data_IF_307660975425
#
_entry.id   IF_307660975425
#
_cell.length_a   1.000
_cell.length_b   1.000
_cell.length_c   1.000
_cell.angle_alpha   90.00
_cell.angle_beta   90.00
_cell.angle_gamma   90.00
#
_symmetry.space_group_name_H-M   'P 1'
#
loop_
_entity.id
_entity.type
_entity.pdbx_description
1 polymer ?
#
# COMPACT_ATOMS: atom_id res chain seq x y z
N UNK A 1 -3.20 21.20 8.19
CA UNK A 1 -4.07 19.44 8.57
C UNK A 1 -5.04 19.67 7.51
N UNK A 2 -4.98 18.33 6.88
CA UNK A 2 -6.11 18.27 6.06
C UNK A 2 -7.56 18.60 5.69
N UNK A 3 -7.74 19.10 5.55
CA UNK A 3 -9.41 19.61 5.59
C UNK A 3 -10.29 18.82 5.45
N UNK A 4 -10.64 17.45 5.25
CA UNK A 4 -10.99 16.56 5.07
C UNK A 4 -12.22 16.04 6.10
N UNK A 5 -12.82 16.84 6.48
CA UNK A 5 -14.17 16.01 6.97
C UNK A 5 -14.94 15.69 6.16
N UNK A 6 -14.78 14.33 5.67
CA UNK A 6 -15.58 13.56 4.44
C UNK A 6 -17.28 14.21 4.94
N UNK A 7 -18.13 14.06 3.93
CA UNK A 7 -18.88 13.43 3.21
C UNK A 7 -19.49 12.05 3.43
N UNK A 8 -19.39 11.46 4.97
CA UNK A 8 -20.00 10.33 5.82
C UNK A 8 -21.35 10.59 5.77
N UNK A 9 -22.06 10.57 4.63
CA UNK A 9 -22.96 9.90 4.59
C UNK A 9 -23.84 8.93 5.31
N UNK A 10 -23.01 8.02 5.25
CA UNK A 10 -23.12 6.34 5.97
C UNK A 10 -22.26 6.26 6.81
N UNK A 11 -22.78 5.98 8.22
CA UNK A 11 -21.06 5.52 9.49
C UNK A 11 -20.57 4.37 9.11
N UNK A 12 -20.96 3.64 7.72
CA UNK A 12 -20.26 1.94 7.88
C UNK A 12 -19.39 2.33 6.92
N UNK A 13 -19.60 3.38 5.74
CA UNK A 13 -18.15 3.53 4.54
C UNK A 13 -17.06 4.34 5.38
N UNK A 14 -16.13 3.55 4.77
CA UNK A 14 -15.27 4.24 5.02
C UNK A 14 -14.25 5.10 4.16
N UNK A 15 -14.09 6.29 4.04
CA UNK A 15 -13.48 7.20 2.96
C UNK A 15 -11.99 7.42 3.08
N UNK A 16 -11.13 7.18 2.03
CA UNK A 16 -9.69 7.31 1.51
C UNK A 16 -9.30 7.95 0.59
N UNK A 17 -8.66 8.90 0.55
CA UNK A 17 -7.76 9.54 -0.31
C UNK A 17 -6.56 8.83 -0.76
N UNK A 18 -6.51 8.52 -2.39
CA UNK A 18 -5.69 7.85 -2.38
C UNK A 18 -4.64 8.79 -3.25
N UNK A 19 -3.19 7.89 -2.73
CA UNK A 19 -1.73 8.67 -3.30
C UNK A 19 -0.87 7.35 -4.53
N UNK A 20 -0.97 8.01 -5.34
CA UNK A 20 -0.15 6.81 -6.07
C UNK A 20 0.83 7.12 -6.01
N UNK A 21 2.35 5.94 -6.00
CA UNK A 21 3.69 5.82 -6.53
C UNK A 21 3.93 4.56 -7.54
N UNK A 22 5.05 4.71 -8.04
CA UNK A 22 5.49 3.70 -8.57
C UNK A 22 6.88 3.45 -8.23
N UNK A 23 7.31 1.60 -8.24
CA UNK A 23 8.49 1.67 -7.55
C UNK A 23 9.18 0.15 -8.70
N UNK A 24 9.83 0.51 -9.91
CA UNK A 24 10.72 -0.46 -10.27
C UNK A 24 11.85 -0.89 -9.56
N UNK A 25 11.58 -2.42 -9.30
CA UNK A 25 12.09 -3.09 -8.85
C UNK A 25 12.93 -4.05 -9.87
N UNK A 26 14.96 -4.46 -9.77
CA UNK A 26 15.55 -5.25 -10.69
C UNK A 26 15.42 -6.59 -9.92
N UNK A 27 15.20 -7.36 -10.64
CA UNK A 27 15.77 -9.03 -10.33
C UNK A 27 16.24 -9.86 -11.72
N UNK A 28 17.85 -9.81 -11.29
CA UNK A 28 18.40 -9.45 -12.13
C UNK A 28 18.54 -8.37 -13.57
N UNK A 29 18.24 -9.12 -14.62
CA UNK A 29 18.24 -7.70 -16.12
C UNK A 29 16.94 -8.03 -16.24
N UNK A 30 15.71 -8.17 -15.48
CA UNK A 30 14.72 -8.00 -15.72
C UNK A 30 13.99 -6.34 -14.47
N UNK A 31 13.79 -5.51 -15.37
CA UNK A 31 12.59 -4.77 -14.44
C UNK A 31 11.32 -5.24 -14.06
N UNK A 32 10.78 -4.81 -13.14
CA UNK A 32 9.78 -5.28 -12.43
C UNK A 32 9.13 -3.90 -12.14
N UNK A 33 7.90 -3.34 -12.97
CA UNK A 33 7.41 -2.40 -11.91
C UNK A 33 6.43 -2.62 -11.38
N UNK A 34 6.35 -1.91 -9.95
CA UNK A 34 5.04 -2.01 -8.76
C UNK A 34 4.32 -0.88 -8.76
N UNK A 35 3.19 -0.82 -8.41
CA UNK A 35 2.18 0.47 -8.47
C UNK A 35 1.86 0.32 -6.88
N UNK A 36 1.75 1.28 -6.40
CA UNK A 36 1.51 1.56 -4.79
C UNK A 36 -0.04 2.30 -5.12
N UNK A 37 -0.92 1.95 -4.24
CA UNK A 37 -1.81 2.56 -3.62
C UNK A 37 -1.92 3.08 -2.22
N UNK A 38 -2.04 4.14 -1.70
CA UNK A 38 -1.75 4.25 -0.43
C UNK A 38 -3.09 5.17 -0.40
N UNK A 39 -3.68 4.66 0.78
CA UNK A 39 -5.24 4.65 1.13
C UNK A 39 -4.65 5.92 2.38
N UNK A 40 -4.99 7.00 2.44
CA UNK A 40 -5.51 7.97 3.32
C UNK A 40 -7.04 8.11 4.07
N UNK A 41 -7.36 7.40 5.33
CA UNK A 41 -8.51 7.51 5.55
C UNK A 41 -8.83 8.81 6.65
N UNK A 42 -9.60 9.40 6.36
CA UNK A 42 -10.38 10.56 7.41
C UNK A 42 -9.95 10.11 8.57
N UNK A 43 -11.17 9.06 9.05
CA UNK A 43 -10.40 8.39 10.18
C UNK A 43 -9.50 7.58 10.96
N UNK A 44 -8.40 7.43 12.15
CA UNK A 44 -7.57 6.34 11.94
C UNK A 44 -8.24 4.90 12.58
N UNK A 45 -7.58 4.06 12.19
CA UNK A 45 -7.79 2.38 13.25
C UNK A 45 -7.71 2.57 14.42
N UNK A 46 -8.17 1.38 14.53
CA UNK A 46 -8.17 0.90 16.66
C UNK A 46 -6.38 1.27 16.84
N UNK A 47 -5.36 1.02 16.02
CA UNK A 47 -4.03 0.78 15.98
C UNK A 47 -3.58 2.94 15.84
N UNK A 48 -4.27 3.36 15.73
CA UNK A 48 -4.02 4.92 15.23
C UNK A 48 -3.15 5.00 14.00
N UNK A 49 -3.60 3.62 13.06
CA UNK A 49 -2.96 4.26 11.35
C UNK A 49 -4.31 4.90 10.69
N UNK A 50 -3.26 5.70 9.69
CA UNK A 50 -4.19 6.79 9.02
C UNK A 50 -4.03 6.16 7.64
N UNK A 51 -2.65 5.91 7.43
CA UNK A 51 -2.30 5.18 6.02
C UNK A 51 -2.14 3.90 5.81
N UNK A 52 -2.61 3.24 4.43
CA UNK A 52 -2.38 1.64 4.07
C UNK A 52 -2.09 2.32 3.16
N UNK A 53 -0.90 1.06 2.94
CA UNK A 53 -0.18 1.32 1.19
C UNK A 53 -0.66 -0.45 0.82
N UNK A 54 -0.90 -0.99 -0.58
CA UNK A 54 -0.77 -2.13 -1.16
C UNK A 54 -0.23 -1.71 -2.23
N UNK A 55 0.56 -2.76 -2.87
CA UNK A 55 1.37 -2.90 -4.12
C UNK A 55 -0.08 -3.68 -4.64
N UNK A 56 -0.24 -3.57 -6.53
CA UNK A 56 -0.96 -3.96 -7.62
C UNK A 56 -0.27 -5.24 -8.21
N UNK A 57 0.60 -5.97 -7.21
CA UNK A 57 1.15 -7.10 -8.26
C UNK A 57 1.47 -8.16 -6.42
N UNK A 58 1.23 -9.26 -6.69
CA UNK A 58 1.83 -10.50 -5.88
C UNK A 58 3.10 -10.81 -6.06
N UNK A 59 3.81 -10.91 -5.08
CA UNK A 59 5.23 -11.81 -5.08
C UNK A 59 4.75 -13.03 -4.27
N UNK A 60 6.06 -13.88 -4.56
CA UNK A 60 6.39 -15.08 -4.22
C UNK A 60 5.12 -16.29 -4.93
N UNK A 61 4.47 -15.94 -6.26
CA UNK A 61 3.31 -16.61 -7.02
C UNK A 61 3.62 -18.04 -7.05
N UNK A 62 4.64 -18.62 -6.82
CA UNK A 62 4.83 -19.85 -6.82
C UNK A 62 4.90 -20.89 -5.67
N UNK A 63 4.87 -20.14 -4.53
CA UNK A 63 5.17 -20.97 -3.11
C UNK A 63 3.78 -20.12 -2.64
N UNK A 64 3.65 -19.31 -2.17
CA UNK A 64 2.67 -18.83 -1.38
C UNK A 64 2.51 -17.23 -1.51
N UNK A 65 1.10 -17.24 -2.99
CA UNK A 65 0.87 -15.69 -3.02
C UNK A 65 0.99 -14.72 -2.10
N UNK A 66 1.44 -13.55 -2.20
CA UNK A 66 1.14 -12.57 -1.23
C UNK A 66 1.42 -11.18 -1.43
N UNK A 67 0.07 -10.31 -1.65
CA UNK A 67 -0.17 -8.68 -1.91
C UNK A 67 1.25 -7.82 -0.98
N UNK A 68 2.14 -7.34 -1.31
CA UNK A 68 3.00 -6.87 -0.13
C UNK A 68 2.30 -5.50 -0.01
N UNK A 69 1.53 -5.13 1.40
CA UNK A 69 0.93 -3.89 1.93
C UNK A 69 1.77 -3.95 2.92
N UNK A 70 1.62 -2.73 3.71
CA UNK A 70 1.81 -1.89 4.86
C UNK A 70 1.11 -1.02 5.20
N UNK A 71 0.96 -0.58 6.80
CA UNK A 71 -0.14 0.00 7.39
C UNK A 71 1.19 1.44 8.47
N UNK A 72 0.73 2.31 8.49
CA UNK A 72 1.21 3.71 9.17
C UNK A 72 0.43 4.66 9.90
N UNK A 73 1.00 5.19 10.54
CA UNK A 73 0.97 6.78 11.22
C UNK A 73 0.97 7.75 10.20
N UNK A 74 1.70 7.39 8.93
CA UNK A 74 2.47 8.60 7.55
C UNK A 74 2.22 7.80 6.67
N UNK A 75 2.15 8.76 5.60
CA UNK A 75 2.02 7.78 4.06
C UNK A 75 3.36 7.20 3.82
N UNK A 76 4.46 8.23 4.05
CA UNK A 76 5.72 7.52 4.25
C UNK A 76 6.25 6.12 4.79
N UNK A 77 5.67 6.46 6.13
CA UNK A 77 5.63 4.85 6.56
C UNK A 77 5.33 3.70 6.55
N UNK A 78 3.69 3.83 5.73
CA UNK A 78 2.94 3.25 4.98
C UNK A 78 3.91 2.71 3.78
N UNK A 79 4.15 3.84 3.34
CA UNK A 79 4.41 2.95 1.71
C UNK A 79 6.19 2.62 1.83
N UNK A 80 7.15 2.84 3.29
CA UNK A 80 8.32 2.43 3.40
C UNK A 80 7.97 1.00 3.71
N UNK A 81 6.86 0.23 4.85
CA UNK A 81 6.31 -0.52 5.47
C UNK A 81 6.36 -1.67 3.66
N UNK A 82 5.18 -0.95 2.88
CA UNK A 82 4.65 -1.81 1.63
C UNK A 82 6.11 -2.09 0.84
N UNK A 83 7.21 -0.92 0.41
CA UNK A 83 8.31 -1.52 0.05
C UNK A 83 9.36 -2.39 0.54
N UNK A 84 9.52 -2.53 1.89
CA UNK A 84 10.16 -4.12 2.87
C UNK A 84 9.48 -4.55 2.42
N UNK A 85 8.24 -4.74 2.30
CA UNK A 85 6.86 -5.96 2.12
C UNK A 85 7.77 -6.89 0.48
N UNK A 86 7.08 -5.48 -0.34
CA UNK A 86 7.84 -6.09 -1.59
C UNK A 86 9.21 -6.55 -1.67
N UNK A 87 10.39 -5.90 -1.09
CA UNK A 87 11.72 -6.91 -1.45
C UNK A 87 12.13 -8.18 -0.62
N UNK A 88 10.97 -8.48 0.56
CA UNK A 88 10.69 -9.75 1.11
C UNK A 88 11.13 -11.02 0.52
N UNK A 89 10.14 -10.77 -0.78
CA UNK A 89 9.83 -12.11 -1.32
C UNK A 89 10.21 -11.17 -3.35
N UNK A 90 10.25 -12.67 -4.05
CA UNK A 90 10.94 -12.43 -5.51
C UNK A 90 9.79 -12.34 -6.00
N UNK A 91 9.67 -11.63 -7.20
CA UNK A 91 8.46 -11.13 -8.05
C UNK A 91 8.44 -12.61 -9.02
N UNK A 92 7.70 -13.58 -9.06
CA UNK A 92 8.25 -15.19 -9.92
C UNK A 92 7.53 -14.87 -11.24
N UNK A 93 6.42 -13.81 -11.32
CA UNK A 93 5.93 -13.66 -12.80
C UNK A 93 4.53 -14.42 -12.75
N UNK A 94 3.67 -13.87 -13.36
CA UNK A 94 2.10 -14.51 -13.76
C UNK A 94 2.39 -15.79 -14.73
#
# INVERSE_FOLDING_TARGET
MAEWQLIETQPSDEFAQLHWFSLKRYQGDQAVEFRIAVYEYASRNKLSMRFFAQADKQVNQKTAPFIPFGWGPTLLEALSECVKSIYRFPYEGE
#
